data_IF_504907328241
#
_entry.id   IF_504907328241
#
_cell.length_a   1.000
_cell.length_b   1.000
_cell.length_c   1.000
_cell.angle_alpha   90.00
_cell.angle_beta   90.00
_cell.angle_gamma   90.00
#
_symmetry.space_group_name_H-M   'P 1'
#
loop_
_entity.id
_entity.type
_entity.pdbx_description
1 polymer ?
#
# COMPACT_ATOMS: atom_id res chain seq x y z
N UNK A 1 21.04 -10.43 3.38
CA UNK A 1 19.65 -10.87 2.73
C UNK A 1 19.60 -11.98 2.21
N UNK A 2 18.75 -12.98 2.20
CA UNK A 2 18.77 -13.75 1.23
C UNK A 2 18.09 -13.60 0.19
N UNK A 3 18.06 -14.52 -0.94
CA UNK A 3 17.28 -14.01 -2.27
C UNK A 3 15.78 -14.21 -2.21
N UNK A 4 15.63 -15.62 -1.53
CA UNK A 4 14.09 -15.68 -1.22
C UNK A 4 13.15 -14.47 -0.18
N UNK A 5 14.00 -13.97 0.35
CA UNK A 5 13.50 -12.63 1.85
C UNK A 5 13.71 -11.49 0.22
N UNK A 6 14.55 -11.40 -0.77
CA UNK A 6 14.26 -9.99 -1.51
C UNK A 6 12.96 -9.99 -2.33
N UNK A 7 12.82 -11.34 -3.33
CA UNK A 7 11.53 -11.57 -4.41
C UNK A 7 10.73 -11.53 -3.29
N UNK A 8 10.18 -12.10 -1.77
CA UNK A 8 9.00 -11.37 -1.29
C UNK A 8 8.51 -10.18 -0.85
N UNK A 9 9.89 -8.96 -0.54
CA UNK A 9 9.99 -7.90 -0.48
C UNK A 9 9.47 -7.44 -1.70
N UNK A 10 10.25 -7.37 -2.73
CA UNK A 10 9.66 -7.51 -4.05
C UNK A 10 7.90 -7.70 -4.54
N UNK A 11 7.37 -8.67 -4.28
CA UNK A 11 6.24 -9.11 -4.48
C UNK A 11 5.47 -8.63 -3.76
N UNK A 12 5.42 -8.03 -2.72
CA UNK A 12 4.51 -7.24 -1.48
C UNK A 12 4.91 -5.62 -1.98
N UNK A 13 5.66 -5.48 -2.72
CA UNK A 13 5.60 -3.95 -2.91
C UNK A 13 4.80 -3.94 -4.05
N UNK A 14 4.92 -4.67 -4.79
CA UNK A 14 3.87 -4.49 -6.55
C UNK A 14 2.68 -4.87 -5.86
N UNK A 15 2.36 -5.98 -4.94
CA UNK A 15 0.61 -6.01 -4.43
C UNK A 15 0.04 -5.06 -3.86
N UNK A 16 1.41 -4.03 -3.07
CA UNK A 16 0.76 -2.94 -2.43
C UNK A 16 0.42 -1.16 -3.13
N UNK A 17 1.21 -1.53 -4.16
CA UNK A 17 0.84 -0.79 -5.56
C UNK A 17 -0.18 -0.65 -6.35
N UNK A 18 -0.40 -1.93 -6.45
CA UNK A 18 -2.08 -2.70 -7.10
C UNK A 18 -3.23 -2.18 -5.77
N UNK A 19 -2.82 -2.48 -4.41
CA UNK A 19 -4.07 -2.08 -3.99
C UNK A 19 -4.25 -0.65 -3.51
N UNK A 20 -3.58 0.05 -3.57
CA UNK A 20 -3.43 1.61 -3.76
C UNK A 20 -3.59 2.26 -5.28
N UNK A 21 -3.78 1.55 -6.10
CA UNK A 21 -4.60 1.84 -7.73
C UNK A 21 -5.73 1.64 -7.61
N UNK A 22 -5.97 0.47 -6.78
CA UNK A 22 -7.62 -0.16 -6.71
C UNK A 22 -8.53 0.99 -5.58
N UNK A 23 -8.09 1.20 -4.79
CA UNK A 23 -8.25 2.10 -3.87
C UNK A 23 -8.52 3.66 -3.98
N UNK A 24 -7.40 4.36 -5.20
CA UNK A 24 -7.50 5.37 -5.74
C UNK A 24 -8.90 5.34 -6.51
N UNK A 25 -9.25 4.34 -6.91
CA UNK A 25 -10.01 4.59 -7.99
C UNK A 25 -11.46 3.77 -7.64
N UNK A 26 -11.52 3.39 -6.23
CA UNK A 26 -12.56 2.87 -5.83
C UNK A 26 -13.98 4.07 -6.00
N UNK A 27 -14.02 4.66 -6.46
CA UNK A 27 -15.36 5.44 -6.57
C UNK A 27 -16.00 4.82 -8.00
N UNK A 28 -15.35 4.94 -8.66
CA UNK A 28 -15.65 3.98 -10.18
C UNK A 28 -16.14 2.51 -10.12
N UNK A 29 -14.91 1.58 -9.44
CA UNK A 29 -14.72 0.44 -9.25
C UNK A 29 -15.93 -0.23 -8.53
N UNK A 30 -16.67 0.76 -7.58
CA UNK A 30 -17.87 0.22 -6.70
C UNK A 30 -19.03 0.31 -7.53
N UNK A 31 -18.79 0.68 -8.59
CA UNK A 31 -19.98 0.67 -9.35
C UNK A 31 -20.16 0.02 -10.61
N UNK A 32 -18.99 -1.17 -10.70
CA UNK A 32 -18.73 -2.22 -11.65
C UNK A 32 -18.58 -3.15 -11.49
N UNK A 33 -18.87 -4.58 -11.99
CA UNK A 33 -18.63 -5.71 -11.65
C UNK A 33 -17.28 -6.08 -12.52
N UNK A 34 -16.67 -5.32 -13.74
CA UNK A 34 -15.25 -5.45 -14.38
C UNK A 34 -14.63 -4.34 -14.55
N UNK A 35 -13.22 -4.45 -14.28
CA UNK A 35 -12.15 -3.38 -14.16
C UNK A 35 -11.58 -3.17 -15.29
N UNK A 36 -10.84 -2.26 -16.06
CA UNK A 36 -9.83 -2.73 -16.73
C UNK A 36 -8.68 -1.53 -16.87
N UNK A 37 -7.93 -2.05 -16.43
CA UNK A 37 -6.26 -0.72 -16.63
C UNK A 37 -5.69 -0.87 -17.51
N UNK A 38 -5.43 0.49 -18.65
CA UNK A 38 -4.02 0.61 -19.07
C UNK A 38 -2.78 -0.28 -18.55
N UNK A 39 -2.28 -0.23 -19.69
CA UNK A 39 -0.61 -0.31 -19.22
C UNK A 39 -0.06 0.99 -18.79
N UNK A 40 -0.47 1.84 -19.37
CA UNK A 40 -0.21 3.71 -19.19
C UNK A 40 -0.61 4.20 -17.69
N UNK A 41 -1.70 3.16 -17.28
CA UNK A 41 -2.54 3.56 -15.86
C UNK A 41 -1.87 2.97 -15.08
N UNK A 42 -1.33 1.78 -15.58
CA UNK A 42 -0.49 0.78 -14.16
C UNK A 42 0.83 1.43 -14.25
N UNK A 43 1.68 1.73 -14.99
CA UNK A 43 3.10 2.45 -15.21
C UNK A 43 3.07 3.37 -14.58
N UNK A 44 1.93 4.07 -14.48
CA UNK A 44 1.74 5.83 -13.43
C UNK A 44 0.71 5.54 -12.27
N UNK A 45 0.80 4.27 -11.64
CA UNK A 45 0.84 3.76 -10.55
C UNK A 45 2.79 2.96 -10.20
N UNK A 46 2.97 3.02 -10.88
CA UNK A 46 4.64 2.22 -10.29
C UNK A 46 4.69 0.80 -10.70
N UNK A 47 3.78 0.36 -11.48
CA UNK A 47 3.38 -1.46 -11.58
C UNK A 47 3.77 -1.39 -13.44
N UNK A 48 5.13 -1.93 -13.53
CA UNK A 48 5.87 -2.09 -14.73
C UNK A 48 4.51 -3.29 -15.74
N UNK A 49 5.08 -3.70 -16.90
CA UNK A 49 4.03 -4.85 -17.71
C UNK A 49 4.97 -6.38 -16.58
N UNK A 50 6.15 -6.33 -16.43
CA UNK A 50 6.57 -7.17 -15.80
C UNK A 50 6.31 -7.66 -14.70
N UNK A 51 6.06 -6.39 -13.64
CA UNK A 51 5.36 -6.56 -12.33
C UNK A 51 4.08 -7.24 -12.65
N UNK A 52 3.34 -6.73 -13.65
CA UNK A 52 1.71 -6.90 -14.00
C UNK A 52 1.57 -8.64 -14.26
N UNK A 53 2.60 -9.02 -15.35
CA UNK A 53 3.08 -10.59 -15.03
C UNK A 53 3.13 -11.17 -14.25
N UNK A 54 3.87 -10.58 -13.16
CA UNK A 54 4.14 -11.03 -11.37
C UNK A 54 3.18 -11.02 -10.85
N UNK A 55 2.51 -10.37 -10.85
CA UNK A 55 1.16 -9.82 -10.08
C UNK A 55 -0.38 -10.84 -10.19
N UNK A 56 -0.44 -10.86 -11.62
CA UNK A 56 -1.39 -11.91 -12.07
C UNK A 56 -0.96 -13.71 -11.63
N UNK A 57 0.26 -13.87 -12.37
CA UNK A 57 0.50 -15.24 -11.41
C UNK A 57 0.45 -15.24 -10.15
N UNK A 58 0.89 -14.14 -9.21
CA UNK A 58 0.69 -14.51 -7.98
C UNK A 58 -0.99 -14.42 -7.15
N UNK A 59 -1.64 -13.33 -8.16
CA UNK A 59 -3.04 -13.55 -7.31
C UNK A 59 -3.74 -15.08 -8.07
N UNK A 60 -3.71 -15.52 -9.16
CA UNK A 60 -4.31 -16.37 -9.43
C UNK A 60 -3.64 -17.95 -9.19
N UNK A 61 -2.20 -18.20 -8.54
CA UNK A 61 -2.08 -19.22 -7.87
C UNK A 61 -2.33 -19.53 -6.94
N UNK A 62 -2.48 -17.90 -5.60
CA UNK A 62 -3.10 -17.91 -4.63
C UNK A 62 -4.78 -18.90 -4.75
N UNK A 63 -5.30 -18.41 -5.82
CA UNK A 63 -6.34 -19.10 -5.74
C UNK A 63 -7.08 -20.14 -6.21
N UNK A 64 -5.59 -20.66 -7.13
CA UNK A 64 -5.37 -22.37 -7.17
C UNK A 64 -5.38 -23.44 -5.82
N UNK A 65 -4.94 -22.63 -4.89
CA UNK A 65 -4.71 -23.41 -3.83
C UNK A 65 -5.68 -23.05 -2.84
N UNK A 66 -6.68 -22.85 -3.00
CA UNK A 66 -7.94 -22.34 -2.04
C UNK A 66 -9.31 -23.23 -2.76
N UNK A 67 -8.34 -23.67 -3.93
CA UNK A 67 -9.90 -24.67 -4.99
C UNK A 67 -10.20 -25.65 -4.13
N UNK A 68 -9.87 -26.36 -3.26
CA UNK A 68 -10.02 -27.54 -2.15
C UNK A 68 -11.77 -26.91 -1.42
N UNK A 69 -12.40 -25.77 -1.20
CA UNK A 69 -13.30 -25.13 -0.72
C UNK A 69 -13.73 -24.33 -1.45
N UNK A 70 -15.08 -24.84 -2.74
CA UNK A 70 -15.55 -23.75 -3.83
C UNK A 70 -16.61 -23.03 -3.27
N UNK A 71 -15.68 -21.71 -3.21
CA UNK A 71 -16.66 -20.31 -2.75
C UNK A 71 -15.92 -19.83 -4.19
N UNK A 72 -16.91 -19.30 -4.98
CA UNK A 72 -17.28 -18.90 -6.04
C UNK A 72 -16.52 -17.06 -6.43
N UNK A 73 -15.21 -17.16 -5.48
CA UNK A 73 -14.80 -15.70 -4.97
C UNK A 73 -13.34 -15.47 -5.24
N UNK A 74 -12.85 -16.76 -6.02
CA UNK A 74 -11.55 -16.44 -6.61
C UNK A 74 -11.40 -15.02 -7.18
N UNK A 75 -10.32 -14.59 -7.08
CA UNK A 75 -10.06 -13.18 -8.02
C UNK A 75 -9.59 -13.41 -9.04
N UNK A 76 -10.15 -13.84 -10.08
CA UNK A 76 -9.65 -14.13 -11.67
C UNK A 76 -9.26 -12.69 -12.25
N UNK A 77 -7.54 -12.61 -12.35
CA UNK A 77 -7.09 -11.51 -12.96
C UNK A 77 -6.61 -12.10 -14.36
N UNK A 78 -6.61 -10.59 -15.46
CA UNK A 78 -5.64 -11.16 -17.26
C UNK A 78 -5.00 -10.21 -17.33
N UNK A 79 -3.82 -10.30 -17.58
CA UNK A 79 -3.02 -9.20 -18.34
C UNK A 79 -2.30 -9.74 -20.03
N UNK A 80 -3.19 -9.41 -21.39
CA UNK A 80 -2.73 -9.37 -22.44
C UNK A 80 -1.28 -8.55 -22.74
N UNK A 81 -1.18 -8.03 -22.47
CA UNK A 81 0.74 -7.44 -22.31
C UNK A 81 -0.02 -5.40 -22.48
N UNK A 82 -1.17 -5.39 -22.76
CA UNK A 82 -1.54 -4.05 -22.52
C UNK A 82 -2.87 -3.60 -21.50
N UNK A 83 -3.38 -4.52 -21.25
CA UNK A 83 -4.90 -4.46 -20.73
C UNK A 83 -4.85 -5.20 -19.58
N UNK A 84 -4.90 -4.60 -18.07
CA UNK A 84 -5.25 -5.86 -17.12
C UNK A 84 -6.48 -5.72 -16.60
N UNK A 85 -7.48 -6.83 -16.89
CA UNK A 85 -8.66 -7.11 -16.29
C UNK A 85 -8.57 -7.53 -15.26
N UNK A 86 -10.07 -7.40 -14.83
CA UNK A 86 -10.16 -7.97 -12.99
C UNK A 86 -11.42 -8.26 -13.09
N UNK A 87 -12.42 -9.28 -12.73
CA UNK A 87 -13.81 -9.18 -11.68
C UNK A 87 -13.60 -8.75 -10.76
N UNK A 88 -14.81 -7.79 -10.25
CA UNK A 88 -14.59 -6.97 -8.94
C UNK A 88 -15.60 -7.64 -8.44
N UNK A 89 -15.52 -8.74 -7.13
CA UNK A 89 -16.52 -9.43 -6.52
C UNK A 89 -17.14 -8.31 -5.56
N UNK A 90 -18.41 -8.65 -5.01
CA UNK A 90 -18.50 -7.93 -3.66
C UNK A 90 -17.76 -8.04 -2.33
N UNK A 91 -17.24 -9.30 -2.28
CA UNK A 91 -15.94 -9.12 -1.36
C UNK A 91 -14.70 -8.15 -1.34
N UNK A 92 -14.28 -8.54 -3.07
CA UNK A 92 -13.27 -8.01 -3.34
C UNK A 92 -13.63 -6.06 -3.12
N UNK A 93 -14.69 -5.60 -3.17
CA UNK A 93 -15.51 -4.21 -2.76
C UNK A 93 -15.24 -3.89 -1.36
N UNK A 94 -15.32 -4.67 -0.60
CA UNK A 94 -15.48 -4.67 0.75
C UNK A 94 -13.81 -4.75 1.49
N UNK A 95 -12.91 -5.87 1.01
CA UNK A 95 -12.14 -5.89 0.97
C UNK A 95 -10.81 -4.21 0.68
N UNK A 96 -11.31 -3.67 -0.37
CA UNK A 96 -10.61 -2.15 -0.91
C UNK A 96 -11.25 -1.43 0.75
N UNK A 97 -12.66 -1.40 0.53
CA UNK A 97 -12.98 -0.51 1.74
C UNK A 97 -12.09 -0.22 3.06
N UNK A 98 -12.11 -2.17 3.80
CA UNK A 98 -11.37 -2.28 4.67
C UNK A 98 -9.68 -1.30 4.56
N UNK A 99 -9.00 -1.92 3.50
CA UNK A 99 -7.85 -1.15 2.95
C UNK A 99 -7.50 -0.07 3.21
N UNK A 100 -8.44 0.84 2.46
CA UNK A 100 -8.05 2.20 2.73
C UNK A 100 -8.83 2.72 3.93
N UNK A 101 -9.47 2.31 5.05
CA UNK A 101 -9.90 2.74 6.03
C UNK A 101 -8.30 2.18 7.06
N UNK A 102 -7.83 1.23 6.92
CA UNK A 102 -6.25 0.45 7.50
C UNK A 102 -5.11 2.06 6.98
N UNK A 103 -5.09 2.49 5.83
CA UNK A 103 -4.69 3.45 5.06
C UNK A 103 -5.05 4.88 5.54
N UNK A 104 -5.75 5.36 5.61
CA UNK A 104 -6.47 6.19 6.51
C UNK A 104 -5.98 6.03 7.75
N UNK A 105 -6.16 5.32 8.46
CA UNK A 105 -6.08 5.43 10.24
C UNK A 105 -4.23 5.39 9.82
N UNK A 106 -3.47 4.62 9.43
CA UNK A 106 -2.12 4.87 9.85
C UNK A 106 -1.20 6.00 9.18
N UNK A 107 -2.46 6.98 8.10
CA UNK A 107 -1.75 8.15 7.68
C UNK A 107 -2.27 9.51 9.11
N UNK A 108 -3.27 9.13 9.46
CA UNK A 108 -3.79 9.68 10.58
C UNK A 108 -2.93 9.55 12.13
N UNK A 109 -1.90 8.24 11.96
CA UNK A 109 -1.12 7.78 12.66
C UNK A 109 -0.10 8.59 12.78
N UNK A 110 0.87 8.24 11.70
CA UNK A 110 1.54 9.22 11.10
C UNK A 110 1.97 10.65 11.29
N UNK A 111 0.94 11.95 10.98
CA UNK A 111 0.35 12.50 11.40
C UNK A 111 0.28 12.70 12.65
N UNK A 112 -0.42 12.23 13.61
CA UNK A 112 -0.28 12.59 15.10
C UNK A 112 1.12 12.31 15.33
N UNK A 113 1.99 11.37 15.00
CA UNK A 113 3.19 11.49 15.87
C UNK A 113 4.19 12.13 15.50
N UNK A 114 3.91 12.76 14.19
CA UNK A 114 4.61 14.21 13.53
C UNK A 114 3.85 15.25 14.32
N UNK A 115 2.92 15.74 14.80
CA UNK A 115 2.57 16.54 15.36
C UNK A 115 2.92 16.89 17.18
N UNK A 116 3.32 15.88 17.18
CA UNK A 116 3.68 15.39 18.76
C UNK A 116 4.72 15.77 18.74
N UNK A 117 5.90 14.87 17.26
CA UNK A 117 7.46 15.38 17.64
C UNK A 117 7.84 16.88 17.39
N UNK A 118 6.81 17.28 16.56
CA UNK A 118 7.13 18.85 16.48
C UNK A 118 7.08 19.74 17.57
N UNK A 119 5.74 19.08 18.55
CA UNK A 119 5.78 19.91 19.41
C UNK A 119 6.75 19.98 20.59
N UNK A 120 7.12 18.53 20.66
CA UNK A 120 8.09 17.97 21.39
C UNK A 120 9.15 18.79 21.44
N UNK A 121 10.06 19.02 20.37
CA UNK A 121 11.10 19.50 19.56
C UNK A 121 10.81 20.97 19.51
N UNK A 122 9.91 21.93 19.27
CA UNK A 122 9.70 23.58 18.85
C UNK A 122 8.88 24.23 20.61
N UNK A 123 8.01 23.32 21.05
CA UNK A 123 7.55 24.15 22.16
C UNK A 123 8.09 23.28 23.52
N UNK A 124 8.19 21.97 23.55
CA UNK A 124 9.25 21.80 24.80
C UNK A 124 10.85 21.80 24.94
N UNK A 125 11.43 21.90 23.67
CA UNK A 125 12.58 21.61 23.35
C UNK A 125 13.19 20.81 23.60
N UNK A 126 12.87 19.31 23.65
CA UNK A 126 13.46 18.31 23.52
C UNK A 126 13.80 17.51 22.27
N UNK A 127 15.09 17.88 22.55
CA UNK A 127 15.98 17.27 20.75
C UNK A 127 16.50 16.11 21.09
N UNK A 128 16.14 15.35 21.72
CA UNK A 128 16.93 14.25 21.86
C UNK A 128 15.43 13.13 21.18
N UNK A 129 16.19 12.61 19.91
CA UNK A 129 15.11 11.70 19.12
C UNK A 129 14.76 10.57 19.47
N UNK A 130 15.85 9.35 20.48
CA UNK A 130 14.93 8.51 21.39
C UNK A 130 13.62 8.95 22.44
N UNK A 131 14.51 9.82 23.28
CA UNK A 131 13.17 10.40 24.45
C UNK A 131 12.13 10.43 23.31
N UNK A 132 12.08 11.12 21.92
CA UNK A 132 10.58 11.83 21.39
C UNK A 132 10.01 10.31 21.08
N UNK A 133 11.11 9.17 20.36
CA UNK A 133 10.40 7.88 19.72
C UNK A 133 9.69 6.88 20.77
N UNK A 134 10.37 7.36 21.92
CA UNK A 134 9.53 6.55 23.37
C UNK A 134 7.90 7.45 23.78
N UNK A 135 7.96 8.78 23.38
CA UNK A 135 7.04 9.45 24.05
C UNK A 135 5.87 9.55 22.95
N UNK A 136 6.19 9.44 21.55
CA UNK A 136 5.18 8.81 20.29
C UNK A 136 5.11 7.27 20.06
N UNK A 137 5.54 6.44 20.63
CA UNK A 137 5.41 4.73 19.99
C UNK A 137 5.76 4.77 19.03
N UNK A 138 6.62 5.84 18.45
CA UNK A 138 7.30 5.51 17.01
C UNK A 138 9.26 4.80 16.81
N UNK A 139 9.08 4.78 15.97
CA UNK A 139 10.99 4.40 16.10
C UNK A 139 11.34 5.40 15.52
N UNK A 140 12.90 5.38 15.98
CA UNK A 140 14.09 6.36 16.22
C UNK A 140 14.17 7.13 14.92
N UNK A 141 14.21 6.25 14.14
CA UNK A 141 14.25 6.52 12.07
C UNK A 141 13.47 7.13 11.74
N UNK A 142 11.73 7.27 11.67
CA UNK A 142 11.07 7.88 11.61
C UNK A 142 11.29 9.38 12.64
N UNK A 143 10.98 9.47 13.62
CA UNK A 143 11.81 10.47 14.67
C UNK A 143 12.64 11.05 13.60
N UNK A 144 13.81 11.01 13.62
CA UNK A 144 15.16 11.68 12.81
C UNK A 144 14.73 11.98 11.31
N UNK A 145 14.00 11.18 10.61
CA UNK A 145 13.88 12.10 9.76
C UNK A 145 12.48 13.29 9.32
N UNK A 146 11.42 12.98 10.35
CA UNK A 146 10.66 14.17 11.07
C UNK A 146 12.10 15.31 11.25
N UNK A 147 12.55 15.18 12.47
CA UNK A 147 13.28 16.71 13.05
C UNK A 147 14.17 17.05 11.53
N UNK A 148 14.76 16.15 10.70
CA UNK A 148 15.96 16.77 9.70
C UNK A 148 14.91 17.52 8.61
N UNK A 149 13.54 17.33 8.18
CA UNK A 149 12.73 17.99 7.38
C UNK A 149 12.31 19.21 8.35
N UNK A 150 12.26 19.80 9.61
CA UNK A 150 12.26 20.48 10.46
C UNK A 150 13.38 21.40 10.12
N UNK A 151 14.42 21.21 10.29
CA UNK A 151 15.67 21.77 10.58
C UNK A 151 15.78 22.57 8.96
N UNK A 152 15.78 21.80 7.56
CA UNK A 152 15.43 22.04 6.51
C UNK A 152 14.55 23.16 6.33
N UNK A 153 13.15 23.30 6.56
CA UNK A 153 12.51 24.15 6.76
C UNK A 153 12.95 25.70 7.44
N UNK A 154 14.22 25.63 8.19
CA UNK A 154 14.76 26.79 8.50
C UNK A 154 16.08 27.42 7.50
N UNK A 155 16.21 27.33 6.65
CA UNK A 155 16.84 27.61 5.64
C UNK A 155 15.87 28.84 4.89
#
# INVERSE_FOLDING_TARGET
>A
MNELSAEIVEMNNIVTRYHMLLARNFEWINNVDNVEFSLAELEAAGISAEDTYKLVNHINSQNEQVAHDKNDNSQNISFDGELLTLNVTPKRKEFIIRYMKVKLADQVRDQQIKDIAINLYKNHGIKDADTIAKMTLSNVANINEILKNLEQTKK
#
